data_IF_980317457230
#
_entry.id   IF_980317457230
#
_cell.length_a   1.000
_cell.length_b   1.000
_cell.length_c   1.000
_cell.angle_alpha   90.00
_cell.angle_beta   90.00
_cell.angle_gamma   90.00
#
_symmetry.space_group_name_H-M   'P 1'
#
loop_
_entity.id
_entity.type
_entity.pdbx_description
1 polymer ?
#
# COMPACT_ATOMS: atom_id res chain seq x y z
N UNK A 1 0.97 -7.39 14.02
CA UNK A 1 0.45 -8.28 13.15
C UNK A 1 0.99 -8.03 12.16
N UNK A 2 1.52 -8.47 11.13
CA UNK A 2 2.09 -8.35 9.97
C UNK A 2 1.46 -9.07 8.97
N UNK A 3 0.95 -8.26 8.19
CA UNK A 3 0.98 -8.60 6.29
C UNK A 3 1.54 -7.97 5.19
N UNK A 4 3.00 -8.19 5.76
CA UNK A 4 4.26 -8.17 5.00
C UNK A 4 4.61 -9.49 3.81
N UNK A 5 3.93 -9.17 2.61
CA UNK A 5 4.45 -9.59 1.16
C UNK A 5 3.43 -10.52 1.22
N UNK A 6 1.67 -10.39 1.81
CA UNK A 6 0.70 -11.01 1.99
C UNK A 6 0.08 -11.49 0.26
N UNK A 7 -0.04 -10.47 -1.04
CA UNK A 7 -0.30 -10.67 -2.01
C UNK A 7 0.79 -10.38 -2.88
N UNK A 8 2.35 -10.59 -1.99
CA UNK A 8 3.40 -10.30 -3.54
C UNK A 8 3.44 -11.15 -4.71
N UNK A 9 3.82 -10.84 -5.84
CA UNK A 9 3.65 -11.53 -7.17
C UNK A 9 2.32 -12.04 -7.02
N UNK A 10 1.28 -11.71 -6.62
CA UNK A 10 0.01 -12.42 -6.95
C UNK A 10 -0.37 -11.59 -8.30
N UNK A 11 -0.10 -11.95 -9.36
CA UNK A 11 -0.49 -11.09 -10.68
C UNK A 11 -1.95 -10.98 -11.54
N UNK A 12 -2.67 -12.16 -10.74
CA UNK A 12 -4.09 -12.17 -11.05
C UNK A 12 -5.31 -11.86 -10.39
N UNK A 13 -4.79 -11.57 -8.95
CA UNK A 13 -5.60 -11.27 -7.47
C UNK A 13 -5.94 -9.70 -7.94
N UNK A 14 -7.29 -9.62 -8.06
CA UNK A 14 -7.97 -8.62 -7.74
C UNK A 14 -9.97 -8.51 -7.31
N UNK A 15 -9.27 -8.88 -5.98
CA UNK A 15 -10.86 -9.13 -5.18
C UNK A 15 -10.73 -8.34 -4.45
N UNK A 16 -12.18 -7.82 -4.03
CA UNK A 16 -12.22 -6.54 -2.87
C UNK A 16 -12.10 -6.98 -1.45
N UNK A 17 -11.21 -6.07 -1.24
CA UNK A 17 -10.50 -5.81 0.67
C UNK A 17 -10.39 -4.93 1.40
N UNK A 18 -12.07 -4.20 1.01
CA UNK A 18 -12.42 -3.09 1.42
C UNK A 18 -13.02 -3.25 3.57
N UNK A 19 -13.57 -4.43 3.15
CA UNK A 19 -14.10 -5.05 4.32
C UNK A 19 -13.00 -5.44 4.97
N UNK A 20 -11.83 -5.52 5.00
CA UNK A 20 -10.99 -6.30 5.97
C UNK A 20 -11.02 -5.18 6.80
N UNK A 21 -10.56 -5.51 8.04
CA UNK A 21 -9.85 -5.48 9.50
C UNK A 21 -8.86 -5.25 9.59
N UNK A 22 -8.03 -3.67 8.95
CA UNK A 22 -6.73 -3.95 8.99
C UNK A 22 -5.89 -2.77 10.44
N UNK A 23 -6.78 -2.73 11.34
CA UNK A 23 -5.97 -1.76 11.80
C UNK A 23 -5.01 -2.16 13.17
N UNK A 24 -5.00 -2.88 13.29
CA UNK A 24 -4.30 -4.02 13.86
C UNK A 24 -2.75 -4.16 13.21
N UNK A 25 -2.38 -4.11 11.91
CA UNK A 25 -1.67 -4.42 11.39
C UNK A 25 -0.48 -3.53 11.64
N UNK A 26 0.87 -3.67 11.94
CA UNK A 26 2.05 -2.96 12.02
C UNK A 26 3.16 -3.00 10.99
N UNK A 27 2.90 -3.93 9.72
CA UNK A 27 3.59 -3.89 8.81
C UNK A 27 3.07 -4.67 7.33
N UNK A 28 3.23 -3.63 6.41
CA UNK A 28 3.02 -4.32 5.19
C UNK A 28 3.78 -4.13 4.15
N UNK A 29 5.08 -4.34 4.52
CA UNK A 29 5.63 -4.56 3.50
C UNK A 29 5.89 -4.83 2.53
N UNK A 30 6.16 -4.94 1.26
CA UNK A 30 5.73 -5.53 0.03
C UNK A 30 4.32 -6.51 -0.12
N UNK A 31 3.45 -5.67 0.25
CA UNK A 31 2.02 -6.53 0.26
C UNK A 31 1.49 -6.75 -0.85
N UNK A 32 1.52 -5.69 -1.86
CA UNK A 32 1.19 -5.80 -2.90
C UNK A 32 2.05 -5.48 -4.30
N UNK A 33 3.33 -6.12 -3.70
CA UNK A 33 4.76 -6.13 -4.78
C UNK A 33 4.42 -6.94 -5.63
N UNK A 34 4.40 -6.15 -7.13
CA UNK A 34 4.30 -7.14 -8.47
C UNK A 34 2.41 -7.76 -8.30
N UNK A 35 2.20 -7.27 -7.61
CA UNK A 35 0.15 -7.64 -7.70
C UNK A 35 -0.22 -6.84 -8.67
N UNK A 36 0.19 -7.36 -10.42
CA UNK A 36 -0.16 -6.25 -11.56
C UNK A 36 -1.94 -6.35 -12.05
N UNK A 37 -2.46 -7.00 -11.28
CA UNK A 37 -3.59 -7.03 -11.71
C UNK A 37 -4.51 -5.84 -10.65
N UNK A 38 -3.96 -5.35 -9.37
CA UNK A 38 -4.64 -5.31 -8.03
C UNK A 38 -5.25 -3.96 -8.62
N UNK A 39 -6.58 -3.45 -8.33
CA UNK A 39 -6.80 -2.20 -8.36
C UNK A 39 -8.30 -1.87 -7.43
N UNK A 40 -8.21 -2.24 -6.47
CA UNK A 40 -9.32 -2.01 -5.56
C UNK A 40 -9.66 -1.28 -4.50
N UNK A 41 -10.73 -0.79 -4.18
CA UNK A 41 -10.73 0.65 -3.56
C UNK A 41 -10.84 -0.09 -1.52
N UNK A 42 -9.55 0.51 -1.26
CA UNK A 42 -8.74 0.52 0.19
C UNK A 42 -8.56 1.79 0.86
N UNK A 43 -9.13 2.88 0.21
CA UNK A 43 -9.04 4.13 0.72
C UNK A 43 -9.84 4.58 2.28
N UNK A 44 -10.72 2.65 2.51
CA UNK A 44 -11.34 3.27 4.11
C UNK A 44 -10.58 2.08 5.04
N UNK A 45 -9.67 1.49 4.94
CA UNK A 45 -8.75 0.77 5.96
C UNK A 45 -7.59 1.88 6.77
N UNK A 46 -7.98 1.73 7.98
CA UNK A 46 -7.58 2.02 9.03
C UNK A 46 -6.31 1.28 9.43
N UNK A 47 -5.48 2.40 8.80
CA UNK A 47 -3.48 1.96 8.35
C UNK A 47 -3.10 2.53 9.60
N UNK A 48 -4.06 3.54 10.38
CA UNK A 48 -2.87 4.01 11.68
C UNK A 48 -1.55 3.71 12.30
N UNK A 49 -2.01 2.49 12.61
CA UNK A 49 -0.95 1.18 13.33
C UNK A 49 0.34 1.13 12.78
N UNK A 50 0.60 1.58 11.28
CA UNK A 50 1.27 0.83 10.43
C UNK A 50 2.49 1.20 10.30
N UNK A 51 3.40 1.11 10.78
CA UNK A 51 5.05 1.55 10.65
C UNK A 51 5.79 1.31 9.67
N UNK A 52 5.25 0.53 8.82
CA UNK A 52 6.30 -0.05 7.51
C UNK A 52 5.25 0.05 6.72
N UNK A 53 5.61 0.11 5.36
CA UNK A 53 5.17 0.47 4.02
C UNK A 53 6.23 0.18 2.75
N UNK A 54 7.03 -0.70 2.92
CA UNK A 54 8.42 -0.26 2.23
C UNK A 54 7.79 -1.28 1.02
N UNK A 55 7.93 -0.50 -0.46
CA UNK A 55 7.91 -1.22 -1.77
C UNK A 55 6.65 -1.63 -1.75
N UNK A 56 5.46 -1.16 -0.40
CA UNK A 56 4.30 -2.10 -0.48
C UNK A 56 3.56 -2.37 -1.84
N UNK A 57 3.51 -0.56 -3.30
CA UNK A 57 2.92 -1.17 -4.45
C UNK A 57 3.63 -1.55 -5.31
N UNK A 58 5.07 -1.57 -5.03
CA UNK A 58 5.97 -1.94 -6.32
C UNK A 58 5.46 -2.71 -7.49
N UNK A 59 5.45 -2.27 -8.86
CA UNK A 59 5.48 -2.86 -9.43
C UNK A 59 3.95 -3.18 -9.80
N UNK A 60 2.98 -2.46 -8.71
CA UNK A 60 1.77 -2.82 -8.75
C UNK A 60 1.09 -1.71 -10.18
N UNK A 61 1.15 -2.53 -10.94
CA UNK A 61 0.97 -1.63 -12.48
C UNK A 61 -0.25 -1.30 -12.57
N UNK A 62 -1.30 -1.90 -12.28
CA UNK A 62 -2.63 -1.68 -12.31
C UNK A 62 -3.68 -0.83 -11.28
N UNK A 63 -2.69 -0.53 -10.40
CA UNK A 63 -3.20 0.30 -9.39
C UNK A 63 -3.16 1.61 -9.34
N UNK A 64 -4.75 2.55 -9.57
CA UNK A 64 -5.08 3.45 -9.60
C UNK A 64 -5.75 4.05 -8.50
N UNK A 65 -5.72 4.43 -7.25
CA UNK A 65 -6.77 4.59 -6.37
C UNK A 65 -6.17 5.71 -5.06
N UNK A 66 -7.38 6.30 -4.65
CA UNK A 66 -7.17 7.61 -3.99
C UNK A 66 -6.97 7.49 -2.52
N UNK A 67 -5.70 7.51 -1.91
CA UNK A 67 -5.04 7.28 -0.58
C UNK A 67 -5.08 7.98 -0.07
N UNK A 68 -5.37 9.10 -0.21
CA UNK A 68 -4.64 10.55 0.35
C UNK A 68 -5.52 10.70 2.09
N UNK A 69 -6.46 9.61 1.95
CA UNK A 69 -7.24 9.61 3.50
C UNK A 69 -6.47 8.68 4.87
N UNK A 70 -5.65 8.44 3.89
CA UNK A 70 -4.82 6.87 5.17
C UNK A 70 -3.94 8.36 5.91
N UNK A 71 -4.19 7.67 7.29
CA UNK A 71 -3.32 8.02 8.27
C UNK A 71 -2.17 7.20 8.33
N UNK A 72 -0.89 8.01 7.97
CA UNK A 72 0.32 7.61 7.93
C UNK A 72 1.22 7.98 8.64
N UNK A 73 1.11 8.79 9.81
CA UNK A 73 2.14 9.84 10.19
C UNK A 73 2.81 8.66 10.90
N UNK A 74 2.59 7.43 11.46
CA UNK A 74 3.50 6.66 12.48
C UNK A 74 4.10 5.39 11.15
N UNK A 75 4.51 5.50 9.97
CA UNK A 75 4.92 5.15 8.81
C UNK A 75 6.37 5.43 8.84
N UNK A 76 7.53 4.79 8.77
CA UNK A 76 9.31 5.15 9.18
C UNK A 76 9.76 5.08 7.79
N UNK A 77 9.20 3.71 7.41
CA UNK A 77 9.73 3.50 6.05
C UNK A 77 8.63 3.17 4.63
N UNK A 78 9.13 3.65 3.84
CA UNK A 78 7.63 3.83 2.69
C UNK A 78 8.79 4.21 1.65
N UNK A 79 10.19 3.69 1.24
CA UNK A 79 10.19 3.49 0.12
C UNK A 79 10.31 2.74 -0.61
N UNK A 80 10.06 3.39 -2.12
CA UNK A 80 9.51 2.62 -3.06
C UNK A 80 8.22 2.32 -3.36
N UNK A 81 7.60 2.79 -2.81
CA UNK A 81 6.22 2.59 -2.15
C UNK A 81 5.48 2.26 -3.26
N UNK A 82 5.46 3.32 -4.11
CA UNK A 82 4.99 2.88 -5.19
C UNK A 82 5.47 3.14 -6.68
N UNK A 83 6.85 1.98 -6.59
CA UNK A 83 7.56 2.64 -7.57
C UNK A 83 7.13 1.94 -9.03
N UNK A 84 7.25 1.95 -10.18
CA UNK A 84 7.00 1.53 -11.55
C UNK A 84 5.49 1.16 -11.51
N UNK A 85 4.47 1.99 -11.10
CA UNK A 85 2.97 2.06 -10.87
C UNK A 85 2.60 3.12 -12.02
N UNK A 86 2.82 2.73 -13.44
CA UNK A 86 2.79 3.85 -14.25
C UNK A 86 1.06 4.37 -14.52
N UNK A 87 -0.09 3.27 -13.99
CA UNK A 87 -1.83 4.05 -14.15
C UNK A 87 -1.74 4.68 -13.01
N UNK A 88 -1.38 5.02 -11.50
CA UNK A 88 -1.37 5.68 -10.82
C UNK A 88 -1.26 6.87 -10.90
N UNK A 89 -2.49 7.91 -10.92
CA UNK A 89 -2.52 9.06 -11.10
C UNK A 89 -2.83 10.04 -10.17
N UNK A 90 -3.93 9.04 -9.38
CA UNK A 90 -4.69 9.60 -8.32
C UNK A 90 -3.84 9.62 -6.85
N UNK A 91 -4.19 10.67 -5.74
CA UNK A 91 -3.06 10.82 -4.62
C UNK A 91 -3.14 9.78 -4.02
N UNK A 92 -1.19 9.99 -3.50
CA UNK A 92 -0.73 8.64 -2.49
C UNK A 92 -0.72 9.40 -1.05
N UNK A 93 -0.93 8.30 -0.37
CA UNK A 93 -0.72 8.91 0.73
C UNK A 93 -0.03 10.18 1.12
N UNK A 94 0.05 11.22 2.46
CA UNK A 94 0.95 11.93 2.53
C UNK A 94 1.69 11.93 3.72
N UNK A 95 2.58 11.09 3.60
CA UNK A 95 3.90 10.71 4.29
C UNK A 95 4.65 12.24 5.10
N UNK A 96 4.37 11.79 6.15
CA UNK A 96 5.61 13.03 6.95
C UNK A 96 6.69 12.61 7.66
N UNK A 97 6.57 11.61 7.85
CA UNK A 97 7.98 10.51 8.93
C UNK A 97 8.73 9.87 8.28
N UNK A 98 8.17 9.68 6.81
CA UNK A 98 9.43 9.05 5.83
C UNK A 98 9.81 9.69 4.83
N UNK A 99 11.03 9.34 3.64
CA UNK A 99 11.14 9.92 2.31
C UNK A 99 11.12 8.47 1.71
N UNK A 100 10.50 8.73 0.47
CA UNK A 100 10.00 7.52 -0.42
C UNK A 100 11.32 7.21 -1.80
N UNK A 101 12.22 8.63 -1.52
CA UNK A 101 13.24 8.54 -2.63
C UNK A 101 14.73 7.98 -1.29
N UNK A 102 14.65 7.52 -0.38
CA UNK A 102 15.76 7.47 0.38
C UNK A 102 15.90 5.77 -0.30
#
# INVERSE_FOLDING_TARGET
>A
ITMRGLFSYASSFDQALGNWDVSSVDNMNYMFYNATSFNQEISNWDVSFVNEMFSMFNNASSFNQDLSTWSVENVFLCENFDDNTPQWTLPIPNFTNCNMDD
#
